data_IF_160459683768
#
_entry.id   IF_160459683768
#
_cell.length_a   1.000
_cell.length_b   1.000
_cell.length_c   1.000
_cell.angle_alpha   90.00
_cell.angle_beta   90.00
_cell.angle_gamma   90.00
#
_symmetry.space_group_name_H-M   'P 1'
#
loop_
_entity.id
_entity.type
_entity.pdbx_description
1 polymer ?
#
# COMPACT_ATOMS: atom_id res chain seq x y z
N UNK A 1 35.82 19.00 -5.67
CA UNK A 1 34.82 19.27 -4.45
C UNK A 1 33.79 19.62 -4.64
N UNK A 2 33.38 20.50 -5.62
CA UNK A 2 31.51 21.29 -5.87
C UNK A 2 30.84 20.45 -6.24
N UNK A 3 30.79 18.84 -6.54
CA UNK A 3 29.79 18.10 -7.08
C UNK A 3 28.93 18.08 -5.79
N UNK A 4 29.85 17.17 -5.19
CA UNK A 4 29.07 16.35 -3.74
C UNK A 4 28.54 17.84 -2.72
N UNK A 5 28.72 18.94 -3.10
CA UNK A 5 28.45 20.25 -2.35
C UNK A 5 27.17 20.53 -2.68
N UNK A 6 26.48 20.59 -3.76
CA UNK A 6 25.58 20.70 -4.97
C UNK A 6 24.36 19.70 -4.01
N UNK A 7 25.27 18.12 -4.15
CA UNK A 7 24.06 17.73 -4.25
C UNK A 7 23.24 17.43 -2.73
N UNK A 8 24.42 18.02 -1.17
CA UNK A 8 23.69 17.90 0.02
C UNK A 8 23.21 19.22 -0.12
N UNK A 9 22.73 19.84 -0.84
CA UNK A 9 22.21 21.48 -1.14
C UNK A 9 20.63 20.50 -1.90
N UNK A 10 21.13 20.17 -2.53
CA UNK A 10 19.59 19.89 -2.97
C UNK A 10 18.82 18.70 -2.62
N UNK A 11 19.52 18.10 -1.27
CA UNK A 11 19.01 16.85 -0.48
C UNK A 11 18.08 17.95 0.17
N UNK A 12 18.77 18.88 0.75
CA UNK A 12 18.15 19.93 2.32
C UNK A 12 16.83 20.28 1.50
N UNK A 13 17.28 20.99 0.20
CA UNK A 13 16.06 21.78 -0.94
C UNK A 13 14.87 20.86 -0.79
N UNK A 14 15.12 19.69 -1.26
CA UNK A 14 13.87 19.10 -1.67
C UNK A 14 13.22 18.86 -0.07
N UNK A 15 14.33 18.40 0.92
CA UNK A 15 13.12 18.05 2.11
C UNK A 15 12.43 19.37 2.36
N UNK A 16 12.82 20.44 2.06
CA UNK A 16 11.81 21.54 2.68
C UNK A 16 11.10 21.87 1.76
N UNK A 17 11.11 22.00 0.29
CA UNK A 17 9.88 21.94 -0.89
C UNK A 17 8.81 20.87 -0.33
N UNK A 18 9.11 19.97 0.06
CA UNK A 18 8.07 18.76 0.45
C UNK A 18 7.59 18.21 1.74
N UNK A 19 8.14 18.97 2.58
CA UNK A 19 7.46 18.42 4.24
C UNK A 19 6.87 19.53 4.50
N UNK A 20 5.63 20.00 5.00
CA UNK A 20 4.82 21.25 5.63
C UNK A 20 5.44 21.35 7.18
N UNK A 21 5.97 20.51 7.78
CA UNK A 21 6.31 20.89 9.03
C UNK A 21 8.00 21.63 9.47
N UNK A 22 8.42 21.46 7.70
CA UNK A 22 10.20 21.77 8.04
C UNK A 22 10.09 23.59 8.18
N UNK A 23 9.92 23.95 9.18
CA UNK A 23 10.33 25.65 9.90
C UNK A 23 11.24 25.87 9.40
N UNK A 24 13.03 25.33 9.41
CA UNK A 24 14.04 26.12 8.78
C UNK A 24 15.16 25.01 8.47
N UNK A 25 15.97 25.45 7.54
CA UNK A 25 16.90 24.41 7.06
C UNK A 25 17.70 24.12 7.76
N UNK A 26 18.30 24.73 8.44
CA UNK A 26 18.85 24.17 9.76
C UNK A 26 18.48 23.05 10.69
N UNK A 27 17.38 23.59 11.09
CA UNK A 27 16.63 22.01 11.78
C UNK A 27 16.30 20.91 10.85
N UNK A 28 15.85 21.50 9.57
CA UNK A 28 16.02 19.75 9.03
C UNK A 28 17.19 19.19 8.84
N UNK A 29 18.14 19.83 8.53
CA UNK A 29 19.73 19.20 8.53
C UNK A 29 19.86 18.62 9.44
N UNK A 30 19.59 18.96 10.86
CA UNK A 30 19.75 18.69 12.59
C UNK A 30 19.13 17.58 12.91
N UNK A 31 17.72 17.69 12.32
CA UNK A 31 16.78 17.03 13.50
C UNK A 31 15.85 15.80 12.06
N UNK A 32 16.14 15.30 10.93
CA UNK A 32 15.71 14.60 9.94
C UNK A 32 16.69 13.33 9.65
N UNK A 33 15.90 12.41 10.07
CA UNK A 33 16.83 11.12 10.42
C UNK A 33 16.59 10.47 9.01
N UNK A 34 16.00 10.53 8.21
CA UNK A 34 15.72 10.32 6.83
C UNK A 34 16.98 10.78 6.02
N UNK A 35 17.54 12.89 6.08
CA UNK A 35 18.49 13.28 5.64
C UNK A 35 19.74 12.12 5.83
N UNK A 36 19.99 12.54 7.29
CA UNK A 36 20.83 11.78 7.74
C UNK A 36 21.96 9.80 7.22
N UNK A 37 20.26 9.69 6.90
CA UNK A 37 20.14 7.95 6.77
C UNK A 37 21.22 8.10 5.07
N UNK A 38 20.58 8.90 4.35
CA UNK A 38 20.97 9.35 2.91
C UNK A 38 22.56 9.51 3.22
N UNK A 39 22.98 10.46 3.67
CA UNK A 39 24.26 10.89 3.80
C UNK A 39 25.32 10.08 4.46
N UNK A 40 24.90 8.94 5.63
CA UNK A 40 26.20 8.09 5.75
C UNK A 40 26.23 7.26 4.76
N UNK A 41 24.64 6.98 3.82
CA UNK A 41 24.79 5.60 3.07
C UNK A 41 25.75 6.44 1.71
N UNK A 42 25.59 7.52 1.46
CA UNK A 42 26.56 8.40 0.38
C UNK A 42 28.05 7.77 0.76
N UNK A 43 28.43 8.58 1.73
CA UNK A 43 29.52 7.89 2.43
C UNK A 43 29.82 6.63 2.64
N UNK A 44 29.10 5.29 3.13
CA UNK A 44 29.22 4.20 3.07
C UNK A 44 29.32 3.78 1.82
N UNK A 45 28.46 3.98 0.30
CA UNK A 45 28.15 3.76 -0.96
C UNK A 45 30.01 3.50 -1.60
N UNK A 46 30.10 4.74 -1.53
CA UNK A 46 31.77 5.31 -1.83
C UNK A 46 32.76 4.38 -1.07
N UNK A 47 33.12 4.22 -0.11
CA UNK A 47 33.81 2.99 0.38
C UNK A 47 33.51 1.62 0.36
N UNK A 48 32.39 1.34 0.13
CA UNK A 48 31.88 0.21 -0.78
C UNK A 48 32.68 -0.47 -2.44
N UNK A 49 32.56 1.10 -3.55
CA UNK A 49 33.07 1.21 -4.58
C UNK A 49 34.54 1.05 -4.39
N UNK A 50 35.26 1.21 -3.67
CA UNK A 50 36.74 1.41 -3.31
C UNK A 50 36.86 -0.67 -2.69
N UNK A 51 36.26 -0.91 -2.65
CA UNK A 51 36.22 -2.81 -1.88
C UNK A 51 36.68 -2.75 -0.02
N UNK A 52 36.45 -1.52 0.43
CA UNK A 52 36.30 -1.46 1.79
C UNK A 52 34.71 -1.50 1.98
N UNK A 53 34.72 -3.40 1.63
CA UNK A 53 33.31 -3.93 2.61
C UNK A 53 32.98 -4.02 3.43
N UNK A 54 33.95 -4.32 4.66
CA UNK A 54 33.77 -4.00 6.03
C UNK A 54 33.25 -2.50 6.64
N UNK A 55 34.21 -1.66 6.35
CA UNK A 55 33.94 -0.65 6.92
C UNK A 55 32.83 0.21 6.17
N UNK A 56 32.29 0.01 5.27
CA UNK A 56 31.88 0.39 4.37
C UNK A 56 29.77 -0.12 5.48
N UNK A 57 29.76 -1.31 5.71
CA UNK A 57 29.30 -2.34 6.00
C UNK A 57 29.12 -1.81 7.66
N UNK A 58 29.93 -1.52 8.46
CA UNK A 58 29.74 -0.89 9.84
C UNK A 58 29.54 0.34 9.77
N UNK A 59 29.81 1.32 8.83
CA UNK A 59 29.16 2.71 8.69
C UNK A 59 27.34 2.57 8.58
N UNK A 60 27.39 1.86 7.53
CA UNK A 60 25.39 1.42 7.33
C UNK A 60 25.14 1.17 8.52
N UNK A 61 25.46 -0.01 9.56
CA UNK A 61 25.32 -0.38 10.97
C UNK A 61 25.15 0.92 11.77
N UNK A 62 26.04 1.53 11.99
CA UNK A 62 26.04 2.96 12.82
C UNK A 62 24.92 3.79 12.50
N UNK A 63 24.56 3.86 11.10
CA UNK A 63 23.46 4.87 10.52
C UNK A 63 22.10 4.35 11.33
N UNK A 64 21.88 2.87 10.68
CA UNK A 64 20.92 2.17 10.97
C UNK A 64 20.48 2.14 12.69
N UNK A 65 21.46 2.15 13.58
CA UNK A 65 21.46 2.28 15.15
C UNK A 65 20.76 3.55 15.02
N UNK A 66 21.38 4.53 15.01
CA UNK A 66 21.10 5.83 14.84
C UNK A 66 20.03 6.37 14.30
N UNK A 67 19.63 5.93 13.48
CA UNK A 67 18.46 6.64 12.14
C UNK A 67 16.93 5.72 12.34
N UNK A 68 17.47 4.36 12.63
CA UNK A 68 16.05 3.33 12.47
C UNK A 68 16.17 3.12 11.21
N UNK A 69 16.85 3.46 9.70
CA UNK A 69 16.90 3.63 8.66
C UNK A 69 18.08 2.53 8.32
N UNK A 70 17.83 1.40 7.83
CA UNK A 70 18.34 0.23 7.09
C UNK A 70 18.78 -0.10 5.42
N UNK A 71 19.88 1.18 4.97
CA UNK A 71 20.44 0.99 3.56
C UNK A 71 21.90 0.21 3.19
N UNK A 72 21.72 -0.56 2.68
CA UNK A 72 23.11 -1.27 2.15
C UNK A 72 23.73 -0.55 1.23
N UNK A 73 25.02 -0.49 1.65
CA UNK A 73 26.00 0.59 1.07
C UNK A 73 26.19 -0.34 -0.47
N UNK A 74 25.80 -1.19 -0.97
CA UNK A 74 25.47 -1.62 -2.08
C UNK A 74 24.18 -1.15 -3.25
N UNK A 75 23.33 -0.27 -2.51
CA UNK A 75 22.10 -0.06 -3.17
C UNK A 75 22.65 1.22 -3.70
N UNK A 76 22.00 1.85 -4.78
CA UNK A 76 21.95 3.02 -5.59
C UNK A 76 21.09 3.76 -5.59
N UNK A 77 21.33 5.41 -5.11
CA UNK A 77 20.14 6.61 -4.88
C UNK A 77 20.85 7.28 -5.55
N UNK A 78 19.68 8.14 -6.36
CA UNK A 78 19.73 9.25 -7.33
C UNK A 78 20.12 10.56 -5.96
N UNK A 79 19.57 11.47 -6.97
CA UNK A 79 19.26 12.87 -6.28
C UNK A 79 18.07 13.00 -5.67
N UNK A 80 18.51 14.29 -4.72
CA UNK A 80 16.69 14.49 -4.39
C UNK A 80 15.85 13.02 -3.67
N UNK A 81 16.82 12.26 -3.14
CA UNK A 81 15.90 10.96 -2.46
C UNK A 81 15.09 11.24 -1.12
N UNK A 82 14.33 11.52 -1.21
CA UNK A 82 13.65 11.92 0.27
C UNK A 82 12.69 10.20 1.03
N UNK A 83 13.16 10.46 2.72
CA UNK A 83 12.59 9.59 3.42
C UNK A 83 12.25 10.24 4.45
N UNK A 84 10.82 10.05 4.63
CA UNK A 84 9.76 10.57 5.23
C UNK A 84 9.62 10.10 6.17
N UNK A 85 9.63 10.23 7.66
CA UNK A 85 9.38 9.60 9.15
C UNK A 85 10.64 8.37 8.91
N UNK A 86 12.00 7.82 8.29
CA UNK A 86 12.08 6.74 7.75
C UNK A 86 12.57 5.65 8.97
N UNK A 87 11.89 5.85 10.14
CA UNK A 87 11.88 3.97 11.21
C UNK A 87 11.19 3.43 9.98
N UNK A 88 12.25 1.94 10.07
CA UNK A 88 11.94 0.97 10.18
C UNK A 88 11.36 0.48 8.54
N UNK A 89 12.77 1.80 7.63
CA UNK A 89 12.57 1.66 6.30
C UNK A 89 13.73 0.72 6.09
N UNK A 90 13.48 -0.25 4.86
CA UNK A 90 14.64 -1.43 4.59
C UNK A 90 14.85 -1.00 3.15
N UNK A 91 16.31 -0.86 2.83
CA UNK A 91 16.84 -1.07 1.26
C UNK A 91 17.93 -1.99 1.17
N UNK A 92 17.61 -2.88 0.47
CA UNK A 92 18.54 -4.34 -0.17
C UNK A 92 20.00 -2.97 -0.98
N UNK A 93 20.33 -4.54 -0.96
CA UNK A 93 22.02 -4.36 -1.63
C UNK A 93 21.73 -3.89 -3.23
N UNK A 94 20.97 -4.91 -4.02
CA UNK A 94 21.02 -4.50 -5.21
C UNK A 94 19.78 -3.16 -5.88
N UNK A 95 19.70 -2.62 -4.64
CA UNK A 95 17.85 -1.81 -5.03
C UNK A 95 18.69 -0.70 -5.93
N UNK A 96 17.52 -0.13 -6.50
CA UNK A 96 18.08 0.93 -7.68
C UNK A 96 17.04 1.78 -7.16
N UNK A 97 17.47 3.37 -7.24
CA UNK A 97 16.15 4.22 -6.93
C UNK A 97 16.64 5.09 -7.67
N UNK A 98 16.00 5.65 -8.48
CA UNK A 98 16.15 6.97 -9.41
C UNK A 98 15.87 8.61 -8.46
N UNK A 99 15.92 9.55 -9.15
CA UNK A 99 16.24 10.56 -8.58
C UNK A 99 14.35 11.35 -8.24
N UNK A 100 14.60 12.26 -7.35
CA UNK A 100 12.89 12.63 -6.69
C UNK A 100 12.23 11.97 -6.29
N UNK A 101 12.87 10.45 -5.50
CA UNK A 101 11.84 8.71 -5.00
C UNK A 101 11.31 9.62 -3.53
N UNK A 102 10.38 9.59 -3.15
CA UNK A 102 9.81 9.43 -1.82
C UNK A 102 9.73 8.19 -1.24
N UNK A 103 9.93 8.09 -0.08
CA UNK A 103 9.81 6.88 1.05
C UNK A 103 9.36 7.36 1.99
N UNK A 104 8.21 6.48 2.60
CA UNK A 104 7.67 6.72 3.83
C UNK A 104 8.16 5.49 4.94
N UNK A 105 8.00 5.71 6.17
CA UNK A 105 8.14 4.46 7.67
C UNK A 105 7.50 3.36 6.67
N UNK A 106 8.42 2.59 7.61
CA UNK A 106 7.83 1.08 7.58
C UNK A 106 8.16 0.62 5.83
N UNK A 107 8.71 1.19 4.99
CA UNK A 107 8.69 0.81 3.30
C UNK A 107 9.99 -0.30 3.40
N UNK A 108 9.44 -1.30 2.96
CA UNK A 108 10.84 -2.43 2.59
C UNK A 108 10.91 -2.65 1.04
N UNK A 109 12.10 -2.40 0.55
CA UNK A 109 12.64 -2.83 -0.83
C UNK A 109 13.51 -3.98 -0.27
N UNK A 110 12.76 -4.90 -0.45
CA UNK A 110 13.08 -6.20 -0.57
C UNK A 110 13.28 -7.59 -1.35
N UNK A 111 14.40 -8.58 -1.45
CA UNK A 111 14.51 -9.41 -2.56
C UNK A 111 13.68 -10.52 -1.99
N UNK A 112 13.18 -11.68 -3.13
CA UNK A 112 12.70 -12.49 -3.08
C UNK A 112 13.27 -14.34 -3.18
N UNK A 113 14.53 -14.03 -3.24
CA UNK A 113 15.96 -15.14 -3.79
C UNK A 113 16.79 -15.04 -2.92
N UNK A 114 17.68 -16.40 -2.33
CA UNK A 114 18.44 -16.19 -1.81
C UNK A 114 20.07 -16.68 -3.00
N UNK A 115 19.43 -16.81 -4.37
CA UNK A 115 20.21 -16.07 -5.62
C UNK A 115 21.56 -15.06 -5.61
N UNK A 116 22.61 -15.35 -5.73
CA UNK A 116 23.31 -14.29 -6.39
C UNK A 116 22.79 -13.19 -7.14
N UNK A 117 23.42 -11.75 -6.91
CA UNK A 117 22.62 -11.12 -8.62
C UNK A 117 21.64 -10.32 -7.91
N UNK A 118 20.76 -9.61 -8.92
CA UNK A 118 19.67 -8.97 -9.23
C UNK A 118 18.51 -9.49 -8.50
N UNK A 119 18.06 -8.86 -7.15
CA UNK A 119 16.87 -9.64 -6.45
C UNK A 119 16.56 -8.22 -5.71
N UNK A 120 16.18 -7.08 -5.54
CA UNK A 120 16.13 -5.82 -5.03
C UNK A 120 15.55 -5.27 -6.05
N UNK A 121 14.22 -4.20 -6.17
CA UNK A 121 13.49 -3.61 -6.90
C UNK A 121 14.56 -2.29 -7.53
N UNK A 122 14.17 -2.02 -8.42
CA UNK A 122 14.23 -0.67 -9.13
C UNK A 122 13.01 0.34 -9.13
N UNK A 123 13.46 1.52 -8.61
CA UNK A 123 12.51 2.71 -8.86
C UNK A 123 13.17 3.76 -9.97
N UNK A 124 12.17 4.08 -10.52
CA UNK A 124 12.50 5.33 -11.69
C UNK A 124 12.02 5.97 -10.80
N UNK A 125 12.43 7.59 -11.48
CA UNK A 125 12.14 8.63 -11.16
C UNK A 125 10.82 9.13 -10.89
N UNK A 126 10.90 10.07 -9.03
CA UNK A 126 9.80 10.77 -9.07
C UNK A 126 8.44 9.72 -8.47
N UNK A 127 9.00 7.98 -8.30
CA UNK A 127 8.27 7.21 -7.75
C UNK A 127 7.95 7.72 -6.22
N UNK A 128 6.73 7.58 -5.74
CA UNK A 128 6.09 7.66 -4.19
C UNK A 128 5.68 6.12 -3.57
N UNK A 129 6.12 6.21 -2.55
CA UNK A 129 6.19 5.01 -1.97
C UNK A 129 5.26 4.99 -0.02
N UNK A 130 4.17 4.78 -0.22
CA UNK A 130 3.90 4.87 1.09
C UNK A 130 3.98 3.98 2.36
N UNK A 131 3.23 4.54 3.20
CA UNK A 131 3.78 3.89 4.74
C UNK A 131 3.95 2.30 4.83
N UNK A 132 4.73 1.74 5.12
CA UNK A 132 4.56 0.21 5.42
C UNK A 132 4.38 -0.56 3.71
N UNK A 133 4.81 0.29 2.95
CA UNK A 133 4.71 -0.97 1.58
C UNK A 133 6.09 -1.18 1.49
N UNK A 134 5.52 -2.77 0.88
CA UNK A 134 6.72 -4.26 0.73
C UNK A 134 6.62 -3.68 -0.90
N UNK A 135 7.98 -3.75 -1.36
CA UNK A 135 8.33 -3.69 -2.84
C UNK A 135 9.00 -5.58 -2.73
N UNK A 136 8.92 -6.18 -3.15
CA UNK A 136 9.86 -7.63 -3.41
C UNK A 136 9.92 -8.17 -4.45
N UNK A 137 11.58 -8.44 -4.56
CA UNK A 137 11.56 -8.70 -5.95
C UNK A 137 12.71 -7.83 -7.07
N UNK A 138 13.26 -8.63 -8.09
CA UNK A 138 13.50 -7.51 -8.91
C UNK A 138 12.77 -7.01 -9.95
N UNK A 139 11.90 -6.64 -9.50
CA UNK A 139 10.99 -5.24 -10.42
C UNK A 139 11.04 -4.35 -10.47
N UNK A 140 10.52 -3.83 -11.61
CA UNK A 140 10.35 -2.28 -11.93
C UNK A 140 9.41 -1.50 -11.73
N UNK A 141 9.44 -0.28 -11.07
CA UNK A 141 8.58 0.84 -10.71
C UNK A 141 8.60 1.70 -11.88
N UNK A 142 7.88 1.85 -12.70
CA UNK A 142 7.62 3.05 -13.57
C UNK A 142 8.06 4.50 -13.02
N UNK A 143 7.99 5.54 -14.01
CA UNK A 143 8.35 6.65 -13.69
C UNK A 143 6.86 7.38 -13.17
N UNK A 144 7.24 7.66 -11.84
CA UNK A 144 6.34 8.74 -11.28
C UNK A 144 5.20 7.59 -10.77
N UNK A 145 5.64 6.29 -10.25
CA UNK A 145 4.96 5.46 -9.57
C UNK A 145 4.33 5.62 -8.80
N UNK A 146 3.04 5.82 -7.84
CA UNK A 146 2.70 5.70 -6.55
C UNK A 146 1.90 4.43 -5.81
N UNK A 147 2.96 3.92 -4.80
CA UNK A 147 2.01 2.84 -4.26
C UNK A 147 1.50 3.35 -2.90
N UNK A 148 0.64 2.58 -2.60
CA UNK A 148 -0.11 3.08 -1.65
C UNK A 148 0.48 2.55 0.12
N UNK A 149 -0.10 2.75 1.13
CA UNK A 149 0.15 2.22 2.32
C UNK A 149 -0.09 0.92 2.58
N UNK A 150 0.92 0.40 3.10
CA UNK A 150 0.99 -1.17 3.26
C UNK A 150 0.65 -1.94 2.16
N UNK A 151 0.73 -1.85 1.28
CA UNK A 151 0.71 -2.59 -0.36
C UNK A 151 1.99 -3.57 -0.48
N UNK A 152 1.60 -4.59 -1.08
CA UNK A 152 2.74 -5.95 -1.32
C UNK A 152 3.02 -5.85 -3.24
N UNK A 153 3.82 -5.14 -3.69
CA UNK A 153 3.81 -5.23 -4.46
C UNK A 153 5.17 -6.50 -5.28
N UNK A 154 4.29 -7.52 -6.14
CA UNK A 154 5.22 -8.20 -6.46
C UNK A 154 5.96 -8.44 -7.57
N UNK A 155 4.63 -7.03 -8.76
CA UNK A 155 5.16 -6.97 -10.13
C UNK A 155 5.52 -5.62 -10.37
N UNK A 156 5.82 -5.53 -11.82
CA UNK A 156 6.30 -4.69 -12.21
C UNK A 156 4.80 -4.06 -12.62
N UNK A 157 5.22 -2.41 -12.68
CA UNK A 157 3.94 -1.60 -12.71
C UNK A 157 4.21 -0.63 -14.01
N UNK A 158 3.90 -0.14 -14.59
CA UNK A 158 3.56 1.33 -15.91
C UNK A 158 4.09 2.50 -15.20
N UNK A 159 4.47 3.34 -15.82
CA UNK A 159 4.76 4.61 -15.54
C UNK A 159 3.68 5.11 -15.10
N UNK A 160 3.12 6.44 -14.04
CA UNK A 160 2.42 6.97 -13.66
C UNK A 160 1.01 5.93 -13.11
N UNK A 161 1.31 4.89 -13.11
CA UNK A 161 0.68 4.06 -12.37
C UNK A 161 0.23 4.11 -10.76
N UNK A 162 -0.86 4.10 -10.29
CA UNK A 162 -1.49 3.40 -8.25
C UNK A 162 -1.21 2.50 -8.35
N UNK A 163 -0.84 1.86 -7.37
CA UNK A 163 -0.80 0.40 -6.71
C UNK A 163 -1.17 0.27 -5.32
N UNK A 164 -2.33 -0.28 -4.74
CA UNK A 164 -2.66 -0.57 -3.89
C UNK A 164 -3.04 -1.75 -3.54
N UNK A 165 -3.49 -2.58 -2.24
CA UNK A 165 -3.54 -3.39 -2.13
C UNK A 165 -2.69 -4.65 -1.89
N UNK A 166 -3.23 -6.16 -0.99
CA UNK A 166 -2.47 -6.95 -0.78
C UNK A 166 -2.68 -8.17 -1.41
N UNK A 167 -2.16 -8.83 -2.71
CA UNK A 167 -1.25 -8.36 -3.29
C UNK A 167 -1.58 -6.96 -4.55
N UNK A 168 -0.66 -6.51 -4.54
CA UNK A 168 -0.78 -4.73 -5.14
C UNK A 168 -1.46 -4.97 -6.62
N UNK A 169 -2.66 -4.32 -6.75
CA UNK A 169 -3.41 -3.87 -8.12
C UNK A 169 -3.14 -2.54 -8.56
N UNK A 170 -3.21 -2.47 -9.86
CA UNK A 170 -2.96 -0.87 -10.42
C UNK A 170 -4.58 -0.99 -10.49
N UNK A 171 -4.46 0.65 -10.05
CA UNK A 171 -6.23 1.29 -9.79
C UNK A 171 -6.11 2.30 -10.75
N UNK A 172 -7.07 2.15 -11.61
CA UNK A 172 -7.09 3.19 -12.66
C UNK A 172 -7.66 4.33 -12.41
N UNK A 173 -6.69 5.93 -12.95
CA UNK A 173 -7.15 6.83 -12.43
C UNK A 173 -8.83 7.29 -12.46
N UNK A 174 -9.85 7.36 -11.34
CA UNK A 174 -11.17 8.07 -11.99
C UNK A 174 -10.57 9.51 -12.69
N UNK A 175 -11.16 9.43 -14.21
CA UNK A 175 -10.83 10.40 -14.49
C UNK A 175 -11.39 12.03 -13.78
N UNK A 176 -10.32 12.73 -13.49
CA UNK A 176 -10.74 13.88 -12.42
C UNK A 176 -11.93 14.50 -12.35
N UNK A 177 -13.18 14.75 -11.88
CA UNK A 177 -14.22 14.81 -12.47
C UNK A 177 -14.18 16.83 -12.70
N UNK A 178 -13.52 17.15 -12.40
CA UNK A 178 -13.41 18.57 -11.80
C UNK A 178 -11.64 19.14 -12.15
N UNK A 179 -11.47 20.53 -12.76
CA UNK A 179 -10.44 21.55 -12.46
C UNK A 179 -10.37 21.62 -11.19
N UNK A 180 -11.18 21.93 -10.26
CA UNK A 180 -11.45 22.32 -9.19
C UNK A 180 -10.45 21.17 -8.60
N UNK A 181 -10.74 20.18 -8.62
CA UNK A 181 -10.28 18.83 -7.55
C UNK A 181 -8.74 18.53 -8.04
N UNK A 182 -8.73 19.19 -9.34
CA UNK A 182 -6.70 18.99 -9.95
C UNK A 182 -6.29 20.60 -8.84
N UNK A 183 -7.15 21.45 -9.20
CA UNK A 183 -6.37 22.46 -8.44
C UNK A 183 -6.61 22.46 -6.95
N UNK A 184 -7.25 21.88 -6.16
CA UNK A 184 -6.97 21.44 -4.70
C UNK A 184 -6.03 20.28 -4.25
N UNK A 185 -5.79 19.46 -5.47
CA UNK A 185 -4.67 18.42 -5.17
C UNK A 185 -3.18 19.25 -5.12
N UNK A 186 -3.09 20.09 -6.37
CA UNK A 186 -2.14 21.01 -6.31
C UNK A 186 -2.08 22.21 -5.50
N UNK A 187 -2.66 22.38 -4.52
CA UNK A 187 -2.51 23.52 -3.82
C UNK A 187 -2.21 22.50 -2.31
N UNK A 188 -2.97 21.58 -2.03
CA UNK A 188 -2.59 20.79 -0.90
C UNK A 188 -1.32 20.09 -0.64
N UNK A 189 -0.88 20.24 -2.07
CA UNK A 189 1.00 19.37 -1.68
C UNK A 189 0.97 18.06 -0.86
N UNK A 190 0.24 17.18 -0.32
CA UNK A 190 -0.01 16.52 0.51
C UNK A 190 -1.11 15.52 0.41
N UNK A 191 -0.44 14.56 -0.88
CA UNK A 191 -1.48 13.23 -1.03
C UNK A 191 -0.64 12.61 0.10
N UNK A 192 -1.42 12.56 1.25
CA UNK A 192 -1.21 11.65 2.36
C UNK A 192 -0.52 10.36 2.21
N UNK A 193 0.32 10.08 2.50
CA UNK A 193 1.04 8.41 2.14
C UNK A 193 0.96 7.48 0.59
N UNK A 194 0.53 8.46 -0.37
CA UNK A 194 1.22 7.93 -1.63
C UNK A 194 -0.41 7.56 -2.38
N UNK A 195 -1.33 7.62 -1.77
CA UNK A 195 -2.63 7.31 -2.41
C UNK A 195 -3.97 8.66 -1.95
N UNK A 196 -4.83 9.33 -3.31
CA UNK A 196 -5.73 10.10 -2.87
C UNK A 196 -6.74 9.40 -2.14
N UNK A 197 -7.60 10.18 -1.40
CA UNK A 197 -8.75 9.62 -0.72
C UNK A 197 -9.99 8.87 -1.26
N UNK A 198 -10.14 9.34 -2.54
CA UNK A 198 -11.01 9.17 -3.89
C UNK A 198 -10.61 7.75 -4.22
N UNK A 199 -9.49 7.03 -3.94
CA UNK A 199 -9.54 5.59 -4.76
C UNK A 199 -10.36 4.67 -4.78
N UNK A 200 -11.06 4.04 -5.66
CA UNK A 200 -11.59 2.96 -5.59
C UNK A 200 -11.26 1.75 -5.46
N UNK A 201 -11.97 1.09 -4.65
CA UNK A 201 -11.30 -0.35 -3.79
C UNK A 201 -10.74 -1.04 -5.02
N UNK A 202 -9.79 -1.79 -5.87
CA UNK A 202 -10.51 -2.58 -6.91
C UNK A 202 -11.03 -4.20 -6.33
N UNK A 203 -11.06 -4.42 -5.04
CA UNK A 203 -11.98 -5.69 -4.63
C UNK A 203 -12.95 -5.21 -4.63
N UNK A 204 -13.67 -4.37 -3.64
CA UNK A 204 -14.91 -3.92 -4.01
C UNK A 204 -15.61 -3.55 -5.75
N UNK A 205 -14.65 -3.08 -6.42
CA UNK A 205 -15.19 -2.94 -7.44
C UNK A 205 -15.91 -4.35 -8.52
N UNK A 206 -14.74 -5.45 -8.02
CA UNK A 206 -15.55 -6.68 -8.33
C UNK A 206 -16.82 -7.10 -7.67
N UNK A 207 -16.62 -6.91 -6.57
CA UNK A 207 -17.77 -7.16 -6.00
C UNK A 207 -18.81 -6.61 -6.48
N UNK A 208 -19.12 -5.37 -6.57
CA UNK A 208 -19.85 -4.74 -7.30
C UNK A 208 -20.55 -5.24 -8.56
N UNK A 209 -19.48 -5.64 -9.51
CA UNK A 209 -20.06 -6.23 -10.68
C UNK A 209 -20.60 -7.63 -10.53
N UNK A 210 -20.03 -8.34 -9.59
CA UNK A 210 -20.66 -10.02 -9.11
C UNK A 210 -22.36 -9.67 -8.57
N UNK A 211 -22.52 -8.50 -7.56
CA UNK A 211 -23.45 -8.07 -7.13
C UNK A 211 -24.47 -8.43 -8.53
N UNK A 212 -24.19 -7.22 -9.61
CA UNK A 212 -24.85 -6.83 -10.48
C UNK A 212 -25.12 -8.30 -11.26
N UNK A 213 -23.74 -8.84 -11.62
CA UNK A 213 -24.59 -10.20 -12.77
C UNK A 213 -25.53 -11.05 -11.93
N UNK A 214 -25.55 -11.21 -10.72
CA UNK A 214 -26.23 -12.04 -9.91
C UNK A 214 -27.74 -11.65 -9.77
N UNK A 215 -27.77 -10.24 -9.97
CA UNK A 215 -29.32 -9.28 -9.28
C UNK A 215 -29.65 -9.52 -11.46
N UNK A 216 -28.82 -9.85 -12.29
CA UNK A 216 -29.24 -10.18 -13.60
C UNK A 216 -29.77 -11.05 -14.03
N UNK A 217 -29.16 -12.40 -13.06
CA UNK A 217 -29.50 -13.92 -13.56
C UNK A 217 -30.68 -14.15 -12.64
N UNK A 218 -31.03 -13.73 -11.56
CA UNK A 218 -31.95 -13.59 -10.31
C UNK A 218 -33.56 -12.80 -11.80
N UNK A 219 -33.23 -11.87 -12.06
CA UNK A 219 -33.83 -11.45 -13.08
C UNK A 219 -34.48 -12.66 -14.37
N UNK A 220 -33.68 -12.87 -14.77
CA UNK A 220 -33.78 -13.98 -15.86
C UNK A 220 -34.09 -15.09 -15.51
N UNK A 221 -33.80 -16.04 -14.64
CA UNK A 221 -34.48 -17.26 -13.58
C UNK A 221 -36.17 -17.09 -13.45
N UNK A 222 -36.30 -15.58 -12.85
CA UNK A 222 -37.93 -15.28 -12.65
C UNK A 222 -38.49 -15.38 -14.10
N UNK A 223 -37.80 -14.90 -15.23
CA UNK A 223 -38.45 -15.04 -16.71
C UNK A 223 -38.63 -16.43 -17.23
N UNK A 224 -37.81 -16.99 -16.75
CA UNK A 224 -37.93 -18.64 -17.04
C UNK A 224 -38.64 -19.11 -16.11
N UNK A 225 -38.79 -19.30 -15.29
CA UNK A 225 -39.91 -19.82 -14.11
C UNK A 225 -41.04 -19.47 -14.16
N UNK A 226 -41.49 -18.43 -14.98
CA UNK A 226 -42.76 -17.66 -15.27
C UNK A 226 -43.55 -18.78 -16.94
N UNK A 227 -42.44 -18.25 -18.03
CA UNK A 227 -42.01 -19.06 -19.39
C UNK A 227 -42.31 -20.41 -18.89
N UNK A 228 -41.96 -21.27 -18.29
CA UNK A 228 -42.13 -23.00 -17.71
C UNK A 228 -43.45 -23.10 -17.44
N UNK A 229 -43.79 -22.41 -15.94
CA UNK A 229 -45.06 -22.20 -15.82
C UNK A 229 -46.67 -21.94 -16.53
N UNK A 230 -46.16 -21.29 -17.30
CA UNK A 230 -47.01 -20.67 -18.66
C UNK A 230 -47.17 -22.41 -19.65
N UNK A 231 -45.71 -22.85 -19.54
CA UNK A 231 -46.03 -23.82 -20.51
C UNK A 231 -46.67 -25.85 -19.69
N UNK A 232 -46.89 -25.15 -18.51
CA UNK A 232 -47.27 -26.31 -17.64
C UNK A 232 -46.24 -27.13 -16.87
N UNK A 233 -45.56 -26.34 -16.60
CA UNK A 233 -44.63 -26.88 -15.48
C UNK A 233 -44.49 -26.23 -14.17
N UNK A 234 -44.36 -26.65 -13.04
CA UNK A 234 -44.26 -26.06 -11.95
C UNK A 234 -43.07 -25.87 -10.95
N UNK A 235 -42.58 -24.61 -11.31
CA UNK A 235 -41.37 -24.03 -10.40
C UNK A 235 -41.63 -23.21 -9.33
N UNK A 236 -41.35 -23.69 -8.10
CA UNK A 236 -41.14 -22.51 -7.06
C UNK A 236 -40.56 -21.49 -6.89
N UNK A 237 -41.45 -20.48 -6.87
CA UNK A 237 -40.48 -18.94 -6.81
C UNK A 237 -40.38 -18.47 -5.71
N UNK A 238 -39.70 -19.93 -4.38
CA UNK A 238 -39.01 -18.59 -3.15
C UNK A 238 -38.36 -17.47 -3.14
N UNK A 239 -38.57 -16.65 -2.67
CA UNK A 239 -37.65 -15.92 -2.73
C UNK A 239 -36.53 -15.91 -2.57
N UNK A 240 -35.51 -15.48 -3.08
CA UNK A 240 -33.95 -15.42 -2.38
C UNK A 240 -34.01 -14.51 -1.45
N UNK A 241 -33.12 -14.74 -0.22
CA UNK A 241 -33.11 -14.09 0.53
C UNK A 241 -32.21 -12.79 -0.04
N UNK A 242 -33.06 -11.42 0.09
CA UNK A 242 -31.85 -10.40 -0.11
C UNK A 242 -30.53 -9.96 0.14
N UNK A 243 -30.32 -9.24 -1.01
CA UNK A 243 -28.60 -8.55 -0.63
C UNK A 243 -28.98 -7.11 -0.02
N UNK A 244 -30.32 -6.78 0.18
CA UNK A 244 -30.09 -5.55 0.92
C UNK A 244 -29.37 -5.79 2.39
N UNK A 245 -28.46 -4.72 2.36
CA UNK A 245 -27.40 -4.31 3.83
C UNK A 245 -26.23 -5.38 3.89
N UNK A 246 -26.51 -5.55 2.65
CA UNK A 246 -24.88 -6.50 2.17
C UNK A 246 -23.91 -5.22 1.83
N UNK A 247 -23.56 -4.32 2.15
CA UNK A 247 -22.86 -3.45 1.80
C UNK A 247 -21.35 -3.68 2.60
N UNK A 248 -20.29 -3.16 2.03
CA UNK A 248 -19.03 -3.52 2.66
C UNK A 248 -18.82 -1.62 3.29
N UNK A 249 -19.33 -1.65 4.28
CA UNK A 249 -19.22 -0.23 5.42
C UNK A 249 -18.21 0.09 5.08
N UNK A 250 -18.50 1.73 4.22
CA UNK A 250 -16.74 2.46 4.28
C UNK A 250 -16.76 3.14 5.27
N UNK A 251 -15.64 2.23 5.96
CA UNK A 251 -14.60 2.62 7.33
C UNK A 251 -14.85 1.33 8.40
N UNK A 252 -14.75 0.07 8.11
CA UNK A 252 -13.81 -0.47 9.35
C UNK A 252 -14.71 -0.57 10.94
N UNK A 253 -15.88 -0.24 10.77
CA UNK A 253 -16.72 -1.12 12.02
C UNK A 253 -17.91 -1.95 11.70
N UNK A 254 -17.86 -2.69 12.90
CA UNK A 254 -18.61 -3.82 12.76
C UNK A 254 -19.93 -4.92 11.88
N UNK A 255 -19.30 -5.88 11.04
CA UNK A 255 -20.49 -7.08 10.67
C UNK A 255 -21.33 -6.79 11.67
N UNK A 256 -22.10 -5.98 11.66
CA UNK A 256 -23.33 -6.32 12.64
C UNK A 256 -24.74 -7.09 12.09
N UNK A 257 -24.57 -8.34 12.52
CA UNK A 257 -25.72 -9.17 12.25
C UNK A 257 -26.32 -9.11 10.65
N UNK A 258 -25.83 -9.98 9.90
CA UNK A 258 -27.08 -10.34 8.40
C UNK A 258 -28.00 -10.98 9.63
N UNK A 259 -29.19 -9.98 9.73
CA UNK A 259 -30.18 -10.49 10.09
C UNK A 259 -31.37 -10.55 8.75
N UNK A 260 -31.22 -12.29 8.20
CA UNK A 260 -32.44 -12.57 7.06
C UNK A 260 -33.50 -12.35 7.67
N UNK A 261 -34.05 -11.02 6.87
CA UNK A 261 -35.90 -11.02 7.41
C UNK A 261 -36.44 -11.38 5.94
N UNK A 262 -37.22 -12.83 6.08
CA UNK A 262 -37.73 -13.07 5.29
C UNK A 262 -39.33 -12.24 5.29
N UNK A 263 -40.17 -12.09 3.91
CA UNK A 263 -41.06 -11.64 4.07
C UNK A 263 -42.53 -12.03 4.67
N UNK A 264 -42.43 -12.73 4.98
CA UNK A 264 -43.13 -13.26 6.04
C UNK A 264 -43.19 -13.05 7.19
N UNK A 265 -43.33 -12.42 8.20
CA UNK A 265 -43.08 -12.16 9.43
C UNK A 265 -43.01 -13.44 10.64
N UNK A 266 -42.21 -14.42 10.41
CA UNK A 266 -41.98 -15.26 11.11
C UNK A 266 -40.49 -15.21 12.50
N UNK A 267 -40.30 -14.83 13.14
CA UNK A 267 -38.85 -15.26 13.66
C UNK A 267 -39.03 -16.75 13.99
N UNK A 268 -37.56 -17.37 13.32
CA UNK A 268 -37.28 -18.68 13.65
C UNK A 268 -36.32 -18.21 14.56
N UNK A 269 -37.37 -19.19 15.62
CA UNK A 269 -36.77 -19.35 17.01
C UNK A 269 -35.15 -19.83 17.12
N UNK A 270 -34.44 -19.43 18.27
CA UNK A 270 -32.92 -19.51 18.06
C UNK A 270 -33.36 -20.66 19.22
N UNK A 271 -32.09 -21.40 18.89
CA UNK A 271 -32.45 -23.15 19.16
C UNK A 271 -30.66 -22.32 20.40
N UNK A 272 -30.93 -22.47 21.93
CA UNK A 272 -30.03 -21.76 22.77
C UNK A 272 -29.33 -23.16 22.47
N UNK A 273 -27.91 -23.62 22.46
CA UNK A 273 -27.00 -24.79 22.84
C UNK A 273 -26.40 -24.34 24.38
N UNK A 274 -27.00 -24.81 25.19
CA UNK A 274 -26.74 -25.03 26.52
C UNK A 274 -25.39 -25.43 26.67
N UNK A 275 -24.50 -24.77 27.22
CA UNK A 275 -22.96 -24.81 28.13
C UNK A 275 -23.05 -25.36 29.33
N UNK A 276 -23.47 -26.35 29.58
CA UNK A 276 -23.84 -27.60 30.31
C UNK A 276 -22.42 -27.16 31.29
N UNK A 277 -21.95 -26.43 31.91
CA UNK A 277 -20.75 -26.26 33.18
C UNK A 277 -21.35 -27.47 34.34
N UNK A 278 -21.08 -28.19 34.36
CA UNK A 278 -21.38 -29.56 35.90
C UNK A 278 -20.58 -30.73 35.67
N UNK A 279 -19.31 -30.15 36.49
CA UNK A 279 -18.34 -31.24 36.47
C UNK A 279 -17.23 -31.79 37.84
N UNK A 280 -18.23 -31.41 39.18
CA UNK A 280 -17.28 -30.95 40.28
C UNK A 280 -17.02 -32.59 40.49
N UNK A 281 -15.46 -32.82 40.97
CA UNK A 281 -14.84 -33.73 42.04
C UNK A 281 -14.45 -35.35 41.59
N UNK A 282 -13.49 -34.97 42.05
CA UNK A 282 -12.86 -36.40 43.01
C UNK A 282 -11.12 -37.35 42.45
N UNK A 283 -9.99 -36.66 43.02
CA UNK A 283 -9.20 -37.94 43.55
C UNK A 283 -8.11 -38.63 42.34
N UNK A 284 -6.86 -38.49 42.60
CA UNK A 284 -5.68 -38.87 42.02
C UNK A 284 -4.41 -38.13 42.31
#
# INVERSE_FOLDING_TARGET
MGKRWNQFKEDIDSVFARDPAARNRWEVALTYPGLHAVWWHRVAHWLWQRNWRLLARLISNVSRWLTGIEIHPGARIGRRFFIDHGMGVVIGETAEIGDDCTLYHGVTLGGTTWQEGKRHPTLKNGVVIGAGAKILGPLVLGEGVRVGSNAVVLKDAPAQSTLVGIPARIVGKRPATSEAQRRIAHRLGFDAYGVAQDMPDPVATVVDRLLDHVNALDQRLAEIAESVNELGGTVSNQPLPSLEGCELAEGGQDITRCAATDKTGGQIAESESEQSDSGRDRRG
#
